data_IF_615373522376
#
_entry.id   IF_615373522376
#
_cell.length_a   1.000
_cell.length_b   1.000
_cell.length_c   1.000
_cell.angle_alpha   90.00
_cell.angle_beta   90.00
_cell.angle_gamma   90.00
#
_symmetry.space_group_name_H-M   'P 1'
#
loop_
_entity.id
_entity.type
_entity.pdbx_description
1 polymer ?
#
# COMPACT_ATOMS: atom_id res chain seq x y z
N UNK A 1 -25.74 -12.60 6.59
CA UNK A 1 -24.83 -11.82 5.74
C UNK A 1 -24.89 -10.78 6.56
N UNK A 2 -23.73 -10.13 6.79
CA UNK A 2 -23.64 -8.80 7.56
C UNK A 2 -23.93 -7.64 6.69
N UNK A 3 -24.99 -6.60 6.82
CA UNK A 3 -24.99 -5.45 6.33
C UNK A 3 -24.43 -4.45 7.08
N UNK A 4 -24.22 -4.05 5.41
CA UNK A 4 -22.89 -2.37 5.65
C UNK A 4 -23.78 -1.47 4.69
N UNK A 5 -23.96 0.03 6.10
CA UNK A 5 -24.61 1.29 5.41
C UNK A 5 -23.20 2.17 4.31
N UNK A 6 -23.61 2.48 3.53
CA UNK A 6 -22.60 3.00 2.57
C UNK A 6 -21.35 3.76 2.94
N UNK A 7 -21.30 4.76 4.20
CA UNK A 7 -20.38 5.47 5.03
C UNK A 7 -19.31 4.22 5.81
N UNK A 8 -19.80 3.26 6.08
CA UNK A 8 -19.34 1.98 6.14
C UNK A 8 -18.24 1.42 5.66
N UNK A 9 -18.33 1.30 3.90
CA UNK A 9 -17.69 0.97 2.89
C UNK A 9 -16.44 1.92 2.58
N UNK A 10 -15.20 0.87 2.66
CA UNK A 10 -14.45 1.81 1.76
C UNK A 10 -13.61 0.83 0.81
N UNK A 11 -13.25 1.82 -0.83
CA UNK A 11 -13.14 0.98 -1.24
C UNK A 11 -11.82 1.56 -1.87
N UNK A 12 -10.51 0.31 -2.02
CA UNK A 12 -8.83 1.01 -1.64
C UNK A 12 -8.37 0.21 -2.43
N UNK A 13 -7.67 1.13 -3.81
CA UNK A 13 -5.88 0.51 -4.91
C UNK A 13 -5.13 0.62 -3.98
N UNK A 14 -4.23 -0.32 -4.09
CA UNK A 14 -2.70 -0.60 -3.79
C UNK A 14 -2.26 -0.63 -4.87
N UNK A 15 -1.39 0.35 -5.00
CA UNK A 15 -0.68 0.86 -6.14
C UNK A 15 0.80 0.67 -5.93
N UNK A 16 1.55 0.96 -6.83
CA UNK A 16 3.42 0.73 -6.48
C UNK A 16 3.70 0.49 -7.86
N UNK A 17 5.49 0.54 -7.69
CA UNK A 17 6.27 -0.43 -8.82
C UNK A 17 6.17 -1.68 -8.31
N UNK A 18 6.63 -2.83 -8.96
CA UNK A 18 7.19 -3.95 -8.79
C UNK A 18 8.04 -3.91 -7.78
N UNK A 19 8.04 -4.83 -6.67
CA UNK A 19 8.63 -4.83 -5.58
C UNK A 19 8.52 -4.13 -4.51
N UNK A 20 7.86 -3.40 -4.83
CA UNK A 20 7.58 -1.84 -3.72
C UNK A 20 6.51 -3.35 -2.10
N UNK A 21 5.99 -4.40 -2.29
CA UNK A 21 5.38 -5.04 -1.37
C UNK A 21 3.59 -4.93 -1.54
N UNK A 22 2.80 -4.85 -2.15
CA UNK A 22 1.79 -4.20 -2.61
C UNK A 22 1.12 -5.60 -1.88
N UNK A 23 1.41 -6.92 -2.18
CA UNK A 23 1.16 -7.95 -2.29
C UNK A 23 1.24 -8.52 -0.54
N UNK A 24 2.53 -8.32 -0.37
CA UNK A 24 3.12 -8.38 1.06
C UNK A 24 1.66 -7.63 2.09
N UNK A 25 1.73 -6.14 1.43
CA UNK A 25 0.53 -5.23 2.74
C UNK A 25 -0.86 -6.17 2.71
N UNK A 26 -1.04 -6.72 1.53
CA UNK A 26 -2.41 -7.67 1.22
C UNK A 26 -2.57 -8.33 2.52
N UNK A 27 -1.55 -9.10 2.26
CA UNK A 27 -1.38 -10.39 3.19
C UNK A 27 -1.63 -10.15 4.78
N UNK A 28 -0.63 -9.15 4.74
CA UNK A 28 -0.90 -8.42 6.49
C UNK A 28 -2.05 -7.86 6.71
N UNK A 29 -2.78 -7.33 5.71
CA UNK A 29 -4.45 -6.56 6.06
C UNK A 29 -5.47 -7.80 6.50
N UNK A 30 -5.24 -8.80 5.34
CA UNK A 30 -6.00 -10.05 5.27
C UNK A 30 -5.78 -10.27 6.86
N UNK A 31 -4.54 -10.52 7.70
CA UNK A 31 -3.96 -11.59 8.62
C UNK A 31 -4.22 -10.80 9.91
N UNK A 32 -4.76 -9.37 10.00
CA UNK A 32 -5.04 -8.49 10.72
C UNK A 32 -6.24 -8.38 11.20
N UNK A 33 -6.88 -8.58 10.01
CA UNK A 33 -8.47 -8.46 9.93
C UNK A 33 -8.94 -9.51 9.98
N UNK A 34 -8.28 -11.00 10.75
CA UNK A 34 -8.87 -12.49 10.80
C UNK A 34 -8.93 -13.05 9.65
N UNK A 35 -9.02 -12.41 8.66
CA UNK A 35 -9.42 -13.26 7.51
C UNK A 35 -9.13 -14.23 7.14
N UNK A 36 -7.22 -14.42 7.15
CA UNK A 36 -6.80 -15.24 7.01
C UNK A 36 -5.97 -16.02 8.53
N UNK A 37 -5.24 -17.14 8.87
CA UNK A 37 -4.70 -17.34 10.00
C UNK A 37 -3.28 -17.13 10.03
N UNK A 38 -2.72 -17.28 9.01
CA UNK A 38 -1.32 -17.32 8.71
C UNK A 38 -0.94 -16.73 7.66
N UNK A 39 0.21 -15.44 7.56
CA UNK A 39 0.35 -14.75 6.32
C UNK A 39 0.56 -15.57 5.21
N UNK A 40 0.57 -15.73 3.79
CA UNK A 40 1.32 -15.89 2.67
C UNK A 40 2.63 -15.25 2.13
N UNK A 41 3.44 -15.87 1.44
CA UNK A 41 4.95 -15.44 0.63
C UNK A 41 5.09 -15.58 -0.41
N UNK A 42 5.85 -14.62 -1.41
CA UNK A 42 5.55 -14.97 -2.67
C UNK A 42 7.04 -15.83 -2.73
N UNK A 43 7.76 -16.16 -2.51
CA UNK A 43 8.83 -17.38 -2.14
C UNK A 43 8.04 -18.75 -2.01
N UNK A 44 7.20 -18.96 -0.94
CA UNK A 44 6.33 -19.88 -0.66
C UNK A 44 5.11 -20.41 -1.88
N UNK A 45 4.85 -19.12 -2.98
CA UNK A 45 4.23 -19.40 -3.34
C UNK A 45 2.06 -19.44 -3.23
N UNK A 46 2.49 -19.23 -1.98
CA UNK A 46 1.23 -19.44 -1.31
C UNK A 46 0.04 -17.96 -0.54
N UNK A 47 0.48 -16.79 -1.48
CA UNK A 47 0.13 -15.50 -1.43
C UNK A 47 -1.28 -15.81 -2.00
N UNK A 48 -2.53 -15.08 -1.45
CA UNK A 48 -4.08 -14.86 -1.44
C UNK A 48 -4.48 -14.00 -3.01
N UNK A 49 -3.65 -13.36 -3.04
CA UNK A 49 -3.75 -12.19 -4.08
C UNK A 49 -3.05 -12.94 -6.00
N UNK A 50 -2.19 -13.48 -5.56
CA UNK A 50 -1.32 -14.24 -6.41
C UNK A 50 -1.37 -15.76 -6.79
N UNK A 51 -3.10 -15.82 -7.23
CA UNK A 51 -3.07 -17.19 -6.91
C UNK A 51 -3.33 -18.29 -8.44
N UNK A 52 -2.78 -17.27 -9.21
CA UNK A 52 -2.83 -17.75 -11.06
C UNK A 52 -1.80 -18.56 -10.94
N UNK A 53 -1.36 -18.98 -11.53
CA UNK A 53 0.15 -20.47 -12.31
C UNK A 53 1.09 -19.32 -12.53
N UNK A 54 0.75 -18.41 -13.38
CA UNK A 54 1.85 -17.73 -14.59
C UNK A 54 1.69 -16.70 -12.99
N UNK A 55 1.78 -16.09 -12.34
CA UNK A 55 2.04 -15.29 -10.98
C UNK A 55 2.88 -16.03 -10.33
N UNK A 56 2.22 -17.78 -10.16
CA UNK A 56 3.24 -18.14 -9.37
C UNK A 56 4.83 -18.35 -9.83
N UNK A 57 4.75 -18.50 -11.12
CA UNK A 57 5.77 -18.99 -11.67
C UNK A 57 7.11 -17.80 -11.88
N UNK A 58 6.35 -16.91 -12.15
CA UNK A 58 7.00 -15.26 -11.86
C UNK A 58 7.38 -14.81 -11.16
N UNK A 59 6.61 -14.97 -10.34
CA UNK A 59 6.83 -14.40 -8.59
C UNK A 59 6.09 -12.69 -8.67
N UNK A 60 5.44 -12.39 -9.54
CA UNK A 60 4.96 -11.34 -9.45
C UNK A 60 3.17 -11.16 -9.49
N UNK A 61 2.55 -10.34 -9.50
CA UNK A 61 1.39 -9.53 -10.08
C UNK A 61 1.03 -9.60 -11.51
N UNK A 62 0.33 -10.69 -12.27
CA UNK A 62 0.27 -10.52 -13.45
C UNK A 62 -1.30 -9.58 -13.52
N UNK A 63 -2.33 -9.85 -12.97
CA UNK A 63 -3.74 -9.68 -12.41
C UNK A 63 -4.01 -8.51 -11.16
N UNK A 64 -5.00 -7.74 -11.28
CA UNK A 64 -5.49 -7.11 -10.17
C UNK A 64 -6.53 -7.95 -8.94
N UNK A 65 -6.25 -8.42 -7.96
CA UNK A 65 -7.30 -9.29 -7.17
C UNK A 65 -7.93 -7.98 -6.37
N UNK A 66 -9.31 -8.86 -6.25
CA UNK A 66 -9.82 -7.92 -5.16
C UNK A 66 -10.58 -8.62 -4.16
N UNK A 67 -9.90 -8.47 -2.67
CA UNK A 67 -10.51 -8.93 -1.44
C UNK A 67 -11.22 -7.91 -0.81
N UNK A 68 -12.02 -8.53 0.43
CA UNK A 68 -12.38 -7.56 1.00
C UNK A 68 -11.48 -8.06 2.75
N UNK A 69 -12.11 -7.32 3.64
CA UNK A 69 -11.90 -7.53 5.12
C UNK A 69 -12.91 -6.59 5.89
N UNK A 70 -12.72 -6.43 7.51
CA UNK A 70 -13.18 -6.18 8.06
C UNK A 70 -12.78 -5.38 9.32
N UNK A 71 -12.75 -4.07 9.64
CA UNK A 71 -11.40 -3.48 10.64
C UNK A 71 -12.45 -2.16 11.01
N UNK A 72 -12.86 -2.48 12.36
CA UNK A 72 -12.95 -1.37 13.03
C UNK A 72 -14.54 -1.03 12.42
N UNK A 73 -15.08 -2.45 12.43
CA UNK A 73 -16.72 -2.24 12.06
C UNK A 73 -17.01 -1.46 10.75
N UNK A 74 -15.84 -1.39 9.81
CA UNK A 74 -15.71 -0.83 8.15
C UNK A 74 -15.35 -1.78 7.57
N UNK A 75 -16.27 -2.30 6.00
CA UNK A 75 -15.76 -3.09 5.30
C UNK A 75 -14.95 -2.67 4.74
N UNK A 76 -13.39 -2.94 4.17
CA UNK A 76 -12.33 -2.38 3.40
C UNK A 76 -12.55 -3.75 2.29
N UNK A 77 -13.23 -2.89 0.83
CA UNK A 77 -13.02 -3.63 -0.19
C UNK A 77 -11.26 -2.95 -0.84
N UNK A 78 -10.42 -3.94 -0.92
CA UNK A 78 -9.34 -3.58 -1.22
C UNK A 78 -8.82 -4.50 -2.78
N UNK A 79 -8.75 -3.80 -3.68
CA UNK A 79 -7.82 -4.05 -5.37
C UNK A 79 -6.29 -4.48 -4.90
N UNK A 80 -5.95 -5.13 -5.34
CA UNK A 80 -4.23 -5.30 -5.18
C UNK A 80 -3.66 -5.41 -6.64
N UNK A 81 -2.85 -4.04 -7.22
CA UNK A 81 -2.94 -4.31 -8.76
C UNK A 81 -1.17 -4.58 -8.87
N UNK A 82 -1.50 -4.86 -9.99
CA UNK A 82 0.16 -5.47 -10.44
C UNK A 82 0.66 -4.18 -10.42
N UNK A 83 1.90 -4.23 -10.06
CA UNK A 83 3.37 -3.04 -10.01
C UNK A 83 4.02 -3.15 -11.13
N UNK A 84 3.80 -4.21 -12.53
CA UNK A 84 4.78 -4.05 -13.47
C UNK A 84 4.29 -3.03 -14.65
N UNK A 85 4.87 -1.77 -15.05
CA UNK A 85 4.70 -0.87 -15.81
C UNK A 85 4.53 -1.51 -17.32
N UNK A 86 4.37 -2.76 -18.19
CA UNK A 86 3.31 -3.35 -19.09
C UNK A 86 1.86 -3.27 -18.68
N UNK A 87 1.04 -3.43 -17.39
CA UNK A 87 0.32 -3.19 -16.85
C UNK A 87 -0.49 -2.43 -16.28
N UNK A 88 0.20 -1.32 -15.99
CA UNK A 88 -0.39 -0.04 -15.85
C UNK A 88 -1.71 0.45 -15.63
N UNK A 89 -2.44 -0.44 -16.90
CA UNK A 89 -3.94 0.01 -16.75
C UNK A 89 -4.78 -0.72 -16.12
N UNK A 90 -4.22 -2.07 -15.28
CA UNK A 90 -5.05 -2.25 -14.24
C UNK A 90 -5.22 -0.99 -12.87
N UNK A 91 -4.15 -0.32 -12.56
CA UNK A 91 -3.86 0.54 -11.22
C UNK A 91 -5.02 1.38 -12.33
N UNK A 92 -4.87 1.95 -13.55
CA UNK A 92 -6.29 3.05 -14.01
C UNK A 92 -7.44 2.42 -13.89
N UNK A 93 -8.05 0.86 -13.92
CA UNK A 93 -8.88 0.73 -13.63
C UNK A 93 -9.37 0.70 -12.35
N UNK A 94 -8.21 0.62 -11.47
CA UNK A 94 -8.83 0.37 -10.17
C UNK A 94 -8.84 1.67 -9.43
N UNK A 95 -8.19 2.73 -9.92
CA UNK A 95 -8.49 4.19 -9.37
C UNK A 95 -9.78 4.79 -9.48
N UNK A 96 -9.89 4.59 -11.31
CA UNK A 96 -11.70 4.67 -11.50
C UNK A 96 -12.60 3.91 -10.83
N UNK A 97 -12.68 3.10 -10.05
CA UNK A 97 -13.89 2.62 -9.05
C UNK A 97 -13.47 2.55 -7.45
N UNK A 98 -12.35 3.04 -7.18
CA UNK A 98 -12.00 3.05 -5.78
C UNK A 98 -12.09 4.73 -4.82
N UNK A 99 -12.42 4.81 -3.51
CA UNK A 99 -12.36 5.90 -3.10
C UNK A 99 -10.82 6.43 -2.73
N UNK A 100 -10.06 5.79 -2.58
CA UNK A 100 -8.57 5.87 -2.03
C UNK A 100 -7.67 5.67 -2.61
N UNK A 101 -6.31 6.14 -3.19
CA UNK A 101 -5.61 5.17 -3.56
C UNK A 101 -4.32 5.35 -2.64
N UNK A 102 -3.26 3.95 -2.23
CA UNK A 102 -2.76 3.42 -1.51
C UNK A 102 -1.11 3.01 -2.19
N UNK A 103 -0.67 4.35 -2.27
CA UNK A 103 1.08 4.58 -2.94
C UNK A 103 1.94 3.85 -2.36
N UNK A 104 2.13 2.42 -2.60
CA UNK A 104 3.19 1.84 -1.75
C UNK A 104 4.81 2.18 -2.49
N UNK A 105 5.53 2.57 -1.40
CA UNK A 105 6.94 3.02 -2.27
C UNK A 105 7.72 1.96 -1.21
N UNK A 106 9.03 1.77 -1.59
CA UNK A 106 10.18 0.90 -1.57
C UNK A 106 11.18 2.06 -0.85
N UNK A 107 11.41 2.03 0.29
CA UNK A 107 12.60 2.69 1.00
C UNK A 107 13.65 2.98 0.72
N UNK A 108 13.91 1.88 -0.05
CA UNK A 108 15.60 1.63 -0.75
C UNK A 108 15.68 2.26 -2.11
N UNK A 109 14.66 1.98 -2.59
CA UNK A 109 14.72 2.76 -3.90
C UNK A 109 13.57 3.81 -3.94
N UNK A 110 12.83 4.60 -3.11
CA UNK A 110 12.73 6.23 -3.47
C UNK A 110 11.23 6.27 -4.17
N UNK A 111 10.97 6.96 -5.20
CA UNK A 111 10.08 7.73 -6.36
C UNK A 111 10.63 7.21 -7.76
N UNK A 112 9.77 6.32 -7.67
CA UNK A 112 10.37 5.58 -9.01
C UNK A 112 9.30 6.51 -9.85
N UNK A 113 9.62 5.86 -11.42
CA UNK A 113 8.93 6.80 -12.47
C UNK A 113 7.42 6.41 -12.86
N UNK A 114 7.58 4.92 -12.29
CA UNK A 114 5.90 4.10 -12.31
C UNK A 114 5.03 5.02 -11.36
N UNK A 115 5.81 5.22 -9.80
CA UNK A 115 4.99 6.08 -8.78
C UNK A 115 5.04 7.60 -9.27
N UNK A 116 5.70 7.81 -9.99
CA UNK A 116 5.50 9.52 -10.80
C UNK A 116 3.59 9.39 -11.39
N UNK A 117 3.63 8.49 -12.62
CA UNK A 117 2.69 8.20 -13.21
C UNK A 117 1.61 7.98 -12.95
N UNK A 118 1.61 7.24 -11.89
CA UNK A 118 0.16 6.54 -10.87
C UNK A 118 -0.43 7.76 -10.14
N UNK A 119 0.61 9.08 -9.56
CA UNK A 119 0.23 9.94 -8.78
C UNK A 119 -0.48 10.88 -9.92
N UNK A 120 0.05 11.27 -10.63
CA UNK A 120 -0.19 12.07 -11.95
C UNK A 120 -2.29 11.50 -12.16
N UNK A 121 -2.05 10.54 -12.09
CA UNK A 121 -3.47 10.23 -12.45
C UNK A 121 -4.15 10.17 -11.70
N UNK A 122 -3.67 9.89 -10.21
CA UNK A 122 -4.73 10.44 -8.98
C UNK A 122 -5.68 11.59 -8.98
N UNK A 123 -4.35 12.28 -9.36
CA UNK A 123 -4.26 13.82 -9.41
C UNK A 123 -5.78 14.22 -10.13
N UNK A 124 -5.14 13.56 -11.63
CA UNK A 124 -6.14 13.54 -12.76
C UNK A 124 -7.67 13.04 -12.61
N UNK A 125 -8.15 12.09 -11.28
CA UNK A 125 -8.81 11.88 -11.00
C UNK A 125 -9.52 12.22 -9.79
N UNK A 126 -8.81 13.31 -9.05
CA UNK A 126 -8.84 14.20 -8.16
C UNK A 126 -9.15 13.01 -7.05
N UNK A 127 -8.71 11.75 -6.93
CA UNK A 127 -8.66 10.71 -5.35
C UNK A 127 -7.83 10.50 -4.53
N UNK A 128 -8.20 10.93 -3.34
CA UNK A 128 -7.22 11.00 -2.11
C UNK A 128 -6.15 10.13 -2.18
N UNK A 129 -4.96 10.17 -1.92
CA UNK A 129 -3.62 9.04 -1.58
C UNK A 129 -3.91 9.14 -0.18
N UNK A 130 -2.40 8.01 0.01
CA UNK A 130 -1.80 7.75 0.70
C UNK A 130 -0.66 7.27 0.37
N UNK A 131 0.27 7.35 1.24
CA UNK A 131 1.27 6.82 0.60
C UNK A 131 2.21 6.24 2.01
N UNK A 132 2.05 4.47 1.61
CA UNK A 132 3.02 3.72 2.99
C UNK A 132 4.51 3.44 1.93
N UNK A 133 5.10 3.92 3.07
CA UNK A 133 6.73 3.79 3.25
C UNK A 133 6.92 2.10 3.05
N UNK A 134 7.63 1.20 2.74
CA UNK A 134 7.67 0.05 3.04
C UNK A 134 9.48 -0.37 2.83
N UNK A 135 9.22 -0.93 3.72
CA UNK A 135 10.89 -1.81 3.59
C UNK A 135 11.90 -0.69 4.39
N UNK A 136 11.22 -0.47 5.46
CA UNK A 136 12.18 1.02 5.92
C UNK A 136 12.97 0.27 6.83
N UNK A 137 13.26 -1.18 7.34
CA UNK A 137 14.46 -1.37 7.78
C UNK A 137 15.25 -2.39 6.99
N UNK A 138 15.60 -2.04 5.68
CA UNK A 138 16.72 -1.99 4.13
C UNK A 138 17.89 -1.31 4.91
N UNK A 139 18.69 -1.90 4.69
CA UNK A 139 19.96 -1.48 4.77
C UNK A 139 20.52 -0.21 3.91
N UNK A 140 19.58 -0.03 2.86
CA UNK A 140 19.35 0.99 2.01
C UNK A 140 18.73 2.43 2.18
N UNK A 141 17.59 2.47 3.08
CA UNK A 141 16.21 2.84 3.41
C UNK A 141 17.13 4.19 4.12
N UNK A 142 16.63 5.00 3.57
CA UNK A 142 16.83 6.41 4.05
C UNK A 142 15.04 7.56 4.28
N UNK A 143 14.91 7.07 5.23
CA UNK A 143 13.29 8.07 5.88
C UNK A 143 13.61 9.13 5.26
N UNK A 144 14.45 10.32 5.64
CA UNK A 144 14.81 11.16 5.45
C UNK A 144 14.67 11.88 4.19
N UNK A 145 15.74 11.41 3.50
CA UNK A 145 15.69 11.66 2.19
C UNK A 145 14.23 11.27 1.73
N UNK A 146 14.05 10.02 1.62
CA UNK A 146 12.65 9.70 0.97
C UNK A 146 11.48 10.90 0.98
N UNK A 147 11.63 10.92 2.40
CA UNK A 147 10.59 12.56 2.07
C UNK A 147 10.84 13.79 1.91
N UNK A 148 11.88 14.17 1.68
CA UNK A 148 12.58 15.15 1.20
C UNK A 148 12.21 14.75 -0.90
N UNK A 149 12.68 13.49 -1.31
CA UNK A 149 12.51 13.47 -2.41
C UNK A 149 10.73 13.51 -2.70
N UNK A 150 9.95 12.99 -1.80
CA UNK A 150 8.49 13.05 -1.74
C UNK A 150 8.10 14.60 -2.10
N UNK A 151 8.40 15.11 -1.13
CA UNK A 151 7.86 16.54 -1.39
C UNK A 151 8.24 17.38 -2.34
N UNK A 152 9.71 16.92 -3.21
CA UNK A 152 10.17 17.72 -4.43
C UNK A 152 9.25 16.85 -5.19
N UNK A 153 8.57 15.94 -5.45
CA UNK A 153 8.25 15.35 -6.76
C UNK A 153 6.47 15.59 -6.51
N UNK A 154 5.69 15.46 -5.33
CA UNK A 154 4.12 15.09 -5.26
C UNK A 154 4.33 16.30 -4.25
N UNK A 155 4.78 17.59 -3.86
CA UNK A 155 4.23 18.68 -3.43
C UNK A 155 4.59 18.82 -2.28
N UNK A 156 4.39 20.17 -1.46
CA UNK A 156 4.61 20.08 -0.28
C UNK A 156 3.69 19.91 0.78
N UNK A 157 2.14 19.61 -0.05
CA UNK A 157 0.67 18.50 0.62
C UNK A 157 1.40 17.66 1.44
N UNK A 158 2.55 16.23 0.97
CA UNK A 158 2.77 15.53 1.38
C UNK A 158 3.10 15.60 2.96
N UNK A 159 2.22 15.08 4.08
CA UNK A 159 2.23 15.10 5.26
C UNK A 159 2.70 13.65 6.10
N UNK A 160 3.67 13.48 6.73
CA UNK A 160 3.89 12.37 7.33
C UNK A 160 2.82 12.22 8.76
N UNK A 161 2.29 11.29 8.73
CA UNK A 161 0.89 10.56 9.62
C UNK A 161 1.26 9.82 10.89
N UNK A 162 2.76 8.77 9.89
CA UNK A 162 3.62 7.71 10.79
C UNK A 162 4.63 8.54 10.72
N UNK A 163 6.13 8.12 11.55
CA UNK A 163 7.31 8.41 11.01
C UNK A 163 7.92 6.84 12.16
N UNK A 164 9.13 6.40 11.59
CA UNK A 164 9.58 5.06 12.16
C UNK A 164 10.50 5.74 13.03
N UNK A 165 10.21 4.96 14.62
CA UNK A 165 11.47 5.17 15.21
C UNK A 165 12.28 4.34 15.72
N UNK A 166 13.57 4.84 15.56
CA UNK A 166 14.67 3.59 15.82
C UNK A 166 14.83 2.97 17.39
N UNK A 167 14.15 1.60 17.75
CA UNK A 167 14.51 0.82 18.53
C UNK A 167 16.09 1.27 19.50
N UNK A 168 16.58 0.91 20.12
CA UNK A 168 18.25 0.48 20.64
C UNK A 168 18.18 -0.98 20.43
N UNK A 169 16.73 -1.76 19.80
CA UNK A 169 16.86 -3.14 19.86
C UNK A 169 16.05 -3.46 18.79
N UNK A 170 16.44 -3.75 16.97
CA UNK A 170 16.30 -3.86 15.82
C UNK A 170 14.65 -4.34 15.39
N UNK A 171 14.48 -3.42 16.17
CA UNK A 171 12.59 -3.60 15.83
C UNK A 171 12.57 -1.67 15.88
N UNK A 172 11.89 -1.60 14.59
CA UNK A 172 11.01 -0.24 14.53
C UNK A 172 10.17 -0.26 14.82
N UNK A 173 10.02 0.61 15.96
CA UNK A 173 8.13 0.81 16.09
C UNK A 173 7.83 2.13 15.39
N UNK A 174 6.69 2.22 14.83
CA UNK A 174 6.02 3.36 14.17
C UNK A 174 5.17 3.66 15.20
N UNK A 175 5.25 4.89 15.79
CA UNK A 175 4.21 6.06 16.34
C UNK A 175 3.40 6.89 15.37
N UNK A 176 2.11 6.96 15.47
CA UNK A 176 1.58 7.72 15.20
C UNK A 176 1.27 9.27 15.63
N UNK A 177 1.96 10.25 14.83
CA UNK A 177 1.57 11.62 14.90
C UNK A 177 0.24 12.21 15.63
N UNK A 178 -0.50 11.86 15.60
CA UNK A 178 -1.98 12.23 16.29
C UNK A 178 -1.98 12.12 17.68
N UNK A 179 -1.27 11.16 18.45
CA UNK A 179 -1.36 11.45 19.61
C UNK A 179 -0.51 12.32 20.85
N UNK A 180 0.21 12.84 20.37
CA UNK A 180 1.29 14.27 20.81
C UNK A 180 0.50 15.42 20.57
N UNK A 181 -0.35 15.77 19.81
CA UNK A 181 -1.06 16.80 19.93
C UNK A 181 -2.62 17.36 20.67
N UNK A 182 -2.55 16.37 21.94
CA UNK A 182 -3.61 16.92 22.55
C UNK A 182 -3.52 16.93 24.10
N UNK A 183 -2.09 17.09 24.39
CA UNK A 183 -1.89 17.51 25.71
C UNK A 183 -0.89 18.68 25.84
N UNK A 184 -1.31 19.67 25.23
CA UNK A 184 -0.88 20.94 25.49
C UNK A 184 -2.12 22.41 25.58
#
# INVERSE_FOLDING_TARGET
>A
MKTYNTDEIKNIALLGSKGSGKTTLAEAMLLECGVIKRRGTIEAKNTVCDYFPVEKEYGYSVFSTVFNCEFNGKKLNVIDCTGADDFVGNAYTALGVCDTGVIVLDAEYGVEVGTRNIFRTTEQLRKPVLFALNQIDGEKADYDNLMEQMREVFGPKVVAVQFPVQAETQRSEERRVGKECRSR
#
